data_IF_568668809725
#
_entry.id   IF_568668809725
#
_cell.length_a   1.000
_cell.length_b   1.000
_cell.length_c   1.000
_cell.angle_alpha   90.00
_cell.angle_beta   90.00
_cell.angle_gamma   90.00
#
_symmetry.space_group_name_H-M   'P 1'
#
loop_
_entity.id
_entity.type
_entity.pdbx_description
1 polymer ?
#
# COMPACT_ATOMS: atom_id res chain seq x y z
N UNK A 1 59.23 21.83 -41.38
CA UNK A 1 59.66 22.75 -40.55
C UNK A 1 58.49 22.99 -39.37
N UNK A 2 58.18 22.75 -38.16
CA UNK A 2 57.32 22.99 -37.56
C UNK A 2 57.21 24.48 -37.46
N UNK A 3 55.69 25.26 -38.04
CA UNK A 3 55.40 26.31 -37.80
C UNK A 3 54.29 26.71 -36.38
N UNK A 4 54.53 25.57 -35.39
CA UNK A 4 53.18 25.98 -34.11
C UNK A 4 54.34 26.50 -32.96
N UNK A 5 54.26 27.45 -32.67
CA UNK A 5 54.73 28.27 -31.46
C UNK A 5 54.59 27.44 -30.18
N UNK A 6 55.58 27.31 -29.47
CA UNK A 6 55.22 26.76 -28.05
C UNK A 6 53.86 27.58 -27.11
N UNK A 7 53.40 29.21 -27.50
CA UNK A 7 52.48 29.73 -26.68
C UNK A 7 51.26 28.92 -27.73
N UNK A 8 50.94 28.67 -28.77
CA UNK A 8 49.83 28.04 -29.51
C UNK A 8 49.11 26.55 -28.84
N UNK A 9 51.02 25.88 -28.37
CA UNK A 9 50.38 24.35 -27.99
C UNK A 9 50.02 24.50 -26.81
N UNK A 10 50.35 25.89 -25.84
CA UNK A 10 50.42 25.95 -24.38
C UNK A 10 48.43 26.07 -24.26
N UNK A 11 48.39 27.11 -24.99
CA UNK A 11 46.68 27.59 -25.32
C UNK A 11 45.91 26.56 -25.60
N UNK A 12 46.28 25.52 -26.93
CA UNK A 12 46.25 24.53 -27.12
C UNK A 12 45.81 23.30 -26.41
N UNK A 13 46.62 23.13 -25.56
CA UNK A 13 46.60 22.54 -24.06
C UNK A 13 45.99 22.58 -23.13
N UNK A 14 45.42 24.12 -23.34
CA UNK A 14 44.69 24.55 -21.85
C UNK A 14 43.36 24.16 -22.56
N UNK A 15 43.03 24.36 -23.10
CA UNK A 15 41.75 24.38 -23.83
C UNK A 15 40.96 23.06 -24.09
N UNK A 16 41.77 22.05 -24.64
CA UNK A 16 41.90 20.50 -24.46
C UNK A 16 41.57 20.23 -22.97
N UNK A 17 42.43 20.45 -21.80
CA UNK A 17 42.48 20.26 -20.17
C UNK A 17 40.91 20.57 -20.08
N UNK A 18 40.16 21.66 -20.26
CA UNK A 18 38.75 22.45 -19.88
C UNK A 18 38.28 21.70 -20.78
N UNK A 19 38.06 21.13 -21.55
CA UNK A 19 37.03 20.54 -22.23
C UNK A 19 37.07 18.80 -22.07
N UNK A 20 38.31 18.42 -21.60
CA UNK A 20 38.15 17.03 -20.84
C UNK A 20 37.52 17.11 -19.06
N UNK A 21 37.92 17.98 -18.57
CA UNK A 21 37.29 18.25 -17.48
C UNK A 21 36.08 18.64 -17.47
N UNK A 22 35.05 19.44 -18.38
CA UNK A 22 33.93 19.61 -18.19
C UNK A 22 33.56 18.15 -18.78
N UNK A 23 33.89 17.67 -19.53
CA UNK A 23 33.55 15.78 -20.21
C UNK A 23 33.41 15.31 -18.40
N UNK A 24 34.31 14.63 -18.21
CA UNK A 24 34.52 14.24 -16.71
C UNK A 24 33.16 15.03 -15.64
N UNK A 25 33.05 16.38 -15.47
CA UNK A 25 32.58 16.51 -15.10
C UNK A 25 30.56 16.08 -14.93
N UNK A 26 30.24 16.42 -16.43
CA UNK A 26 28.94 15.43 -17.07
C UNK A 26 29.17 14.35 -17.20
N UNK A 27 30.13 13.34 -17.15
CA UNK A 27 30.01 11.95 -17.11
C UNK A 27 30.15 11.88 -15.61
N UNK A 28 30.33 12.14 -14.54
CA UNK A 28 30.48 11.82 -13.61
C UNK A 28 28.82 12.12 -12.87
N UNK A 29 28.36 12.91 -12.99
CA UNK A 29 27.11 13.65 -12.75
C UNK A 29 26.13 12.35 -13.41
N UNK A 30 26.24 11.87 -14.14
CA UNK A 30 25.90 11.32 -15.07
C UNK A 30 25.89 9.76 -14.81
N UNK A 31 26.42 9.05 -14.39
CA UNK A 31 26.80 8.33 -13.48
C UNK A 31 26.38 8.01 -12.16
N UNK A 32 26.69 9.22 -11.17
CA UNK A 32 26.01 9.48 -10.21
C UNK A 32 24.87 9.10 -9.77
N UNK A 33 24.11 10.26 -10.69
CA UNK A 33 22.68 10.08 -11.23
C UNK A 33 22.03 8.52 -11.45
N UNK A 34 22.98 7.86 -12.60
CA UNK A 34 22.14 6.71 -12.91
C UNK A 34 22.41 5.34 -11.86
N UNK A 35 23.48 5.39 -10.82
CA UNK A 35 23.75 4.51 -9.32
C UNK A 35 22.69 5.31 -8.62
N UNK A 36 22.10 5.87 -8.27
CA UNK A 36 21.17 6.76 -7.27
C UNK A 36 20.33 6.47 -7.83
N UNK A 37 19.71 6.30 -9.07
CA UNK A 37 17.92 6.24 -9.33
C UNK A 37 18.04 4.57 -9.43
N UNK A 38 18.82 3.51 -9.82
CA UNK A 38 19.24 1.81 -10.03
C UNK A 38 19.06 1.63 -8.31
N UNK A 39 19.77 2.07 -7.23
CA UNK A 39 19.21 1.67 -5.89
C UNK A 39 18.11 1.96 -5.34
N UNK A 40 17.46 3.19 -6.34
CA UNK A 40 15.68 3.78 -5.21
C UNK A 40 15.12 3.11 -5.91
N UNK A 41 15.57 2.40 -7.33
CA UNK A 41 14.26 1.41 -8.07
C UNK A 41 14.53 0.14 -7.59
N UNK A 42 15.84 -0.37 -7.07
CA UNK A 42 15.64 -1.15 -6.45
C UNK A 42 15.39 -2.02 -5.14
N UNK A 43 15.29 -0.51 -4.36
CA UNK A 43 14.27 -0.70 -3.22
C UNK A 43 12.89 -0.47 -3.09
N UNK A 44 12.79 0.25 -4.40
CA UNK A 44 10.83 0.22 -4.67
C UNK A 44 10.87 -1.17 -4.91
N UNK A 45 11.42 -1.95 -5.60
CA UNK A 45 11.17 -3.45 -6.03
C UNK A 45 10.99 -4.22 -4.76
N UNK A 46 12.31 -4.45 -4.20
CA UNK A 46 12.31 -4.91 -3.04
C UNK A 46 11.38 -4.32 -1.58
N UNK A 47 10.61 -3.60 -1.88
CA UNK A 47 9.51 -3.11 -1.15
C UNK A 47 8.28 -3.62 -1.55
N UNK A 48 7.74 -3.98 -2.78
CA UNK A 48 6.69 -4.56 -3.62
C UNK A 48 6.86 -5.47 -3.16
N UNK A 49 7.87 -6.41 -3.41
CA UNK A 49 8.13 -7.94 -3.28
C UNK A 49 7.81 -8.10 -1.92
N UNK A 50 8.63 -7.54 -0.98
CA UNK A 50 8.46 -8.05 0.52
C UNK A 50 6.13 -7.83 0.87
N UNK A 51 5.84 -6.38 0.04
CA UNK A 51 4.48 -6.29 0.45
C UNK A 51 3.37 -7.79 -0.63
N UNK A 52 4.22 -8.19 -1.87
CA UNK A 52 3.50 -8.97 -2.41
C UNK A 52 3.52 -10.29 -1.70
N UNK A 53 4.78 -10.19 -1.42
CA UNK A 53 5.10 -12.02 -0.42
C UNK A 53 4.09 -11.97 0.82
N UNK A 54 3.95 -10.66 1.56
CA UNK A 54 2.69 -10.55 2.73
C UNK A 54 1.67 -10.90 2.16
N UNK A 55 1.04 -10.51 1.03
CA UNK A 55 -0.01 -10.96 0.96
C UNK A 55 -0.58 -12.02 -0.20
N UNK A 56 0.73 -12.86 -0.60
CA UNK A 56 0.38 -14.17 -0.50
C UNK A 56 0.30 -14.92 0.49
N UNK A 57 0.87 -14.96 1.72
CA UNK A 57 0.79 -15.38 2.66
C UNK A 57 -0.43 -15.35 3.56
N UNK A 58 -1.10 -14.25 3.50
CA UNK A 58 -2.27 -13.58 3.93
C UNK A 58 -3.81 -14.70 3.23
N UNK A 59 -4.09 -15.49 3.67
CA UNK A 59 -5.39 -16.56 3.55
C UNK A 59 -6.38 -15.91 3.85
N UNK A 60 -6.68 -14.93 4.90
CA UNK A 60 -8.05 -14.54 5.62
C UNK A 60 -9.19 -13.88 4.90
N UNK A 61 -9.63 -14.43 4.96
CA UNK A 61 -10.63 -13.80 4.13
C UNK A 61 -11.91 -14.58 2.87
N UNK A 62 -12.69 -14.17 2.43
CA UNK A 62 -13.58 -14.67 1.07
C UNK A 62 -12.95 -14.53 -0.20
N UNK A 63 -13.72 -15.52 -0.92
CA UNK A 63 -13.57 -15.36 -2.63
C UNK A 63 -14.61 -13.85 -2.71
N UNK A 64 -15.80 -13.26 -2.24
CA UNK A 64 -16.20 -12.18 -2.25
C UNK A 64 -16.35 -11.49 -1.57
N UNK A 65 -16.64 -10.17 -1.37
CA UNK A 65 -16.83 -8.76 -0.29
C UNK A 65 -17.95 -9.84 0.44
N UNK A 66 -19.31 -10.08 0.45
CA UNK A 66 -20.20 -10.69 1.23
C UNK A 66 -19.64 -11.48 2.21
N UNK A 67 -18.78 -12.81 1.39
CA UNK A 67 -18.25 -13.92 2.65
C UNK A 67 -17.12 -13.44 3.29
N UNK A 68 -16.42 -12.74 3.07
CA UNK A 68 -15.67 -11.73 4.11
C UNK A 68 -16.21 -10.91 4.89
N UNK A 69 -17.05 -10.23 5.06
CA UNK A 69 -17.87 -9.36 6.25
C UNK A 69 -18.49 -10.29 6.91
N UNK A 70 -19.17 -11.84 5.89
CA UNK A 70 -19.27 -12.69 6.67
C UNK A 70 -18.48 -13.15 7.95
N UNK A 71 -17.62 -13.60 7.80
CA UNK A 71 -16.47 -14.53 8.69
C UNK A 71 -15.69 -13.24 9.30
N UNK A 72 -16.03 -12.24 9.09
CA UNK A 72 -15.80 -10.86 10.04
C UNK A 72 -16.73 -10.88 11.33
N UNK A 73 -17.80 -10.77 10.35
CA UNK A 73 -18.90 -10.51 11.90
C UNK A 73 -19.06 -11.86 13.16
N UNK A 74 -19.39 -12.70 12.00
CA UNK A 74 -18.95 -14.51 12.92
C UNK A 74 -18.08 -14.51 13.87
N UNK A 75 -16.84 -13.63 13.83
CA UNK A 75 -15.33 -13.65 14.30
C UNK A 75 -15.65 -12.84 15.71
N UNK A 76 -16.57 -11.43 15.18
CA UNK A 76 -16.71 -10.40 16.09
C UNK A 76 -17.94 -11.42 17.32
N UNK A 77 -18.67 -11.96 16.34
CA UNK A 77 -19.91 -12.65 17.14
C UNK A 77 -19.73 -13.95 18.78
N UNK A 78 -17.97 -14.72 17.96
CA UNK A 78 -17.23 -15.49 19.21
C UNK A 78 -16.76 -14.86 20.05
N UNK A 79 -16.14 -13.48 19.65
CA UNK A 79 -15.73 -12.67 20.48
C UNK A 79 -13.91 -12.89 19.97
N UNK A 80 -13.29 -13.27 19.38
CA UNK A 80 -12.40 -13.09 18.53
C UNK A 80 -11.55 -12.40 17.56
N UNK A 81 -11.46 -11.26 18.81
CA UNK A 81 -10.29 -10.35 18.38
C UNK A 81 -9.53 -10.11 17.39
N UNK A 82 -8.96 -11.64 17.30
CA UNK A 82 -7.91 -11.73 16.80
C UNK A 82 -7.96 -12.04 15.76
N UNK A 83 -8.83 -13.06 15.29
CA UNK A 83 -9.22 -12.88 14.08
C UNK A 83 -10.24 -12.58 13.31
N UNK A 84 -10.88 -11.81 14.01
CA UNK A 84 -11.78 -10.29 13.25
C UNK A 84 -10.77 -9.83 12.94
N UNK A 85 -9.71 -8.71 13.25
CA UNK A 85 -8.63 -8.19 13.04
C UNK A 85 -7.97 -8.69 11.49
N UNK A 86 -7.61 -9.82 11.19
CA UNK A 86 -7.20 -10.63 10.20
C UNK A 86 -8.10 -10.42 8.65
N UNK A 87 -9.49 -10.37 8.81
CA UNK A 87 -9.99 -9.51 7.71
C UNK A 87 -9.34 -8.04 7.48
N UNK A 88 -9.59 -7.29 7.93
CA UNK A 88 -8.53 -6.46 7.09
C UNK A 88 -7.20 -6.25 6.38
N UNK A 89 -7.07 -5.36 5.86
CA UNK A 89 -5.92 -5.18 5.00
C UNK A 89 -4.68 -5.13 5.84
N UNK A 90 -3.18 -5.90 5.62
CA UNK A 90 -2.40 -6.22 6.53
C UNK A 90 -1.95 -5.05 7.57
N UNK A 91 -1.77 -3.71 6.97
CA UNK A 91 -1.09 -2.79 7.62
C UNK A 91 -2.24 -1.88 8.54
N UNK A 92 -3.79 -2.67 8.41
CA UNK A 92 -5.16 -1.83 9.24
C UNK A 92 -4.89 -3.28 10.35
N UNK A 93 -4.42 -4.60 10.19
CA UNK A 93 -5.02 -5.34 11.28
C UNK A 93 -5.10 -5.14 12.58
N UNK A 94 -3.17 -4.47 12.86
CA UNK A 94 -2.92 -4.16 14.42
C UNK A 94 -3.37 -3.21 14.72
N UNK A 95 -4.24 -2.05 14.31
CA UNK A 95 -4.76 -0.42 14.54
C UNK A 95 -6.27 -1.26 14.95
N UNK A 96 -6.98 -2.52 13.87
CA UNK A 96 -8.00 -3.04 14.50
C UNK A 96 -8.49 -3.63 15.40
N UNK A 97 -7.31 -4.80 16.01
CA UNK A 97 -6.79 -5.53 16.91
C UNK A 97 -7.34 -5.03 17.94
N UNK A 98 -6.55 -3.57 18.45
CA UNK A 98 -6.64 -2.59 19.79
C UNK A 98 -8.05 -2.52 19.43
N UNK A 99 -8.22 -1.23 18.44
CA UNK A 99 -9.66 -1.22 18.65
C UNK A 99 -10.84 -2.07 19.05
N UNK A 100 -10.60 -3.49 18.23
CA UNK A 100 -11.55 -4.39 18.64
C UNK A 100 -11.46 -4.64 20.03
N UNK A 101 -10.48 -4.98 20.63
CA UNK A 101 -10.23 -5.36 22.26
C UNK A 101 -10.73 -4.38 22.99
N UNK A 102 -11.08 -3.22 22.47
CA UNK A 102 -11.28 -1.81 23.10
C UNK A 102 -13.11 -2.15 22.82
N UNK A 103 -13.52 -2.21 22.11
CA UNK A 103 -15.06 -2.51 21.96
C UNK A 103 -15.30 -3.93 22.73
N UNK A 104 -14.63 -4.76 22.63
CA UNK A 104 -14.46 -6.25 23.55
C UNK A 104 -15.04 -5.86 25.20
N UNK A 105 -13.80 -4.71 25.84
CA UNK A 105 -13.74 -4.51 27.00
C UNK A 105 -14.78 -3.63 27.21
N UNK A 106 -15.49 -3.18 26.46
CA UNK A 106 -16.81 -2.28 26.70
C UNK A 106 -17.73 -3.55 26.73
N UNK A 107 -17.97 -4.67 26.72
CA UNK A 107 -19.00 -5.86 26.00
C UNK A 107 -19.90 -5.25 24.99
N UNK A 108 -19.40 -4.70 23.96
CA UNK A 108 -20.11 -3.77 23.18
C UNK A 108 -19.52 -4.82 21.70
N UNK A 109 -19.01 -5.70 21.27
CA UNK A 109 -18.96 -6.74 19.77
C UNK A 109 -19.99 -7.01 19.41
N UNK A 110 -21.31 -7.29 20.89
CA UNK A 110 -21.95 -8.36 20.14
C UNK A 110 -23.17 -6.94 19.42
N UNK A 111 -23.09 -5.76 19.74
CA UNK A 111 -23.74 -4.44 19.17
C UNK A 111 -23.15 -4.16 17.88
N UNK A 112 -21.96 -4.11 17.93
CA UNK A 112 -21.08 -4.11 16.31
C UNK A 112 -21.72 -4.96 15.44
N UNK A 113 -21.09 -6.56 16.04
CA UNK A 113 -21.75 -7.19 14.74
C UNK A 113 -23.29 -7.41 14.47
N UNK A 114 -24.05 -6.89 15.40
CA UNK A 114 -26.01 -6.46 15.34
C UNK A 114 -26.01 -5.85 14.11
N UNK A 115 -25.11 -4.72 14.40
CA UNK A 115 -25.43 -3.28 13.26
C UNK A 115 -25.02 -3.54 11.99
N UNK A 116 -23.48 -4.51 12.09
CA UNK A 116 -23.31 -4.84 10.75
C UNK A 116 -23.82 -5.50 9.98
N UNK A 117 -24.98 -6.55 10.85
CA UNK A 117 -25.56 -7.51 10.00
C UNK A 117 -26.92 -6.93 9.69
N UNK A 118 -27.32 -5.89 9.80
CA UNK A 118 -28.56 -4.65 9.67
C UNK A 118 -28.28 -4.92 7.89
N UNK A 119 -29.23 -4.61 6.88
CA UNK A 119 -29.83 -4.88 5.60
C UNK A 119 -28.10 -3.71 4.98
N UNK A 120 -27.94 -3.58 3.72
CA UNK A 120 -26.47 -3.22 3.59
C UNK A 120 -26.82 -2.81 1.73
N UNK A 121 -27.17 -1.59 1.70
CA UNK A 121 -26.53 -1.21 -0.02
C UNK A 121 -25.22 -1.39 -0.22
N UNK A 122 -24.83 -2.51 -1.07
CA UNK A 122 -23.63 -2.79 -2.11
C UNK A 122 -23.26 -1.53 -2.94
N UNK A 123 -22.34 -1.01 -3.09
CA UNK A 123 -21.81 0.09 -4.32
C UNK A 123 -20.60 -0.32 -5.37
N UNK A 124 -20.34 -0.38 -6.24
CA UNK A 124 -19.18 -0.48 -6.77
C UNK A 124 -18.35 0.68 -6.90
N UNK A 125 -17.66 0.58 -6.57
CA UNK A 125 -16.13 1.69 -6.79
C UNK A 125 -15.84 1.27 -8.20
N UNK A 126 -15.03 -0.25 -8.33
CA UNK A 126 -14.36 -0.87 -9.07
C UNK A 126 -15.09 -2.37 -9.27
N UNK A 127 -14.44 -2.62 -10.54
CA UNK A 127 -14.27 -4.34 -10.17
C UNK A 127 -13.88 -5.01 -9.09
N UNK A 128 -13.15 -4.50 -8.58
CA UNK A 128 -12.48 -4.89 -7.23
C UNK A 128 -12.42 -4.24 -5.83
N UNK A 129 -13.02 -2.77 -5.90
CA UNK A 129 -13.60 -2.16 -4.72
C UNK A 129 -15.16 -1.61 -4.45
N UNK A 130 -15.90 -2.63 -3.79
CA UNK A 130 -16.92 -2.30 -3.01
C UNK A 130 -17.14 -1.61 -2.11
N UNK A 131 -18.13 -0.47 -1.87
CA UNK A 131 -18.67 0.02 0.32
C UNK A 131 -19.87 -0.57 -0.21
N UNK A 132 -19.88 -1.33 1.32
CA UNK A 132 -21.12 -1.36 1.62
C UNK A 132 -21.73 -0.31 2.83
N UNK A 133 -22.73 0.22 2.52
CA UNK A 133 -23.32 1.10 3.13
C UNK A 133 -24.93 0.69 3.89
N UNK A 134 -24.94 0.58 5.44
CA UNK A 134 -25.45 0.76 6.57
C UNK A 134 -26.49 1.88 6.89
N UNK A 135 -28.03 2.11 6.69
CA UNK A 135 -28.36 3.07 7.40
C UNK A 135 -29.03 2.15 8.82
N UNK A 136 -29.26 3.46 9.64
CA UNK A 136 -30.18 3.47 10.54
C UNK A 136 -32.19 3.87 10.47
N UNK A 137 -32.40 3.33 11.20
CA UNK A 137 -33.71 3.20 11.05
C UNK A 137 -34.87 4.43 10.97
N UNK A 138 -34.23 5.66 11.19
CA UNK A 138 -34.09 7.24 9.92
C UNK A 138 -33.83 7.36 9.30
N UNK A 139 -33.41 5.99 7.99
CA UNK A 139 -33.04 5.98 7.33
C UNK A 139 -31.76 6.92 6.65
N UNK A 140 -30.47 7.09 7.74
CA UNK A 140 -29.71 7.84 7.52
C UNK A 140 -28.43 7.22 7.86
N UNK A 141 -27.33 7.49 7.11
CA UNK A 141 -25.94 6.45 7.23
C UNK A 141 -25.48 6.32 8.25
N UNK A 142 -25.60 5.19 8.92
CA UNK A 142 -25.00 4.91 9.76
C UNK A 142 -23.01 4.21 9.88
N UNK A 143 -23.56 3.50 8.72
CA UNK A 143 -21.93 3.07 8.61
C UNK A 143 -21.53 2.73 7.21
N UNK A 144 -20.32 3.16 6.94
CA UNK A 144 -19.66 2.92 5.91
C UNK A 144 -18.42 1.99 5.46
N UNK A 145 -18.60 0.24 4.94
CA UNK A 145 -17.74 -0.84 5.12
C UNK A 145 -16.81 -0.38 3.60
N UNK A 146 -15.98 -0.19 3.61
CA UNK A 146 -14.72 -0.08 2.19
C UNK A 146 -14.62 -1.74 2.30
N UNK A 147 -14.39 -2.64 0.90
CA UNK A 147 -13.31 -3.39 0.85
C UNK A 147 -13.15 -3.73 -0.36
N UNK A 148 -11.73 -4.33 -0.75
CA UNK A 148 -11.29 -4.47 -2.21
C UNK A 148 -10.33 -5.35 -1.62
N UNK A 149 -10.42 -6.45 -3.18
CA UNK A 149 -10.22 -7.12 -2.86
C UNK A 149 -8.42 -6.86 -3.49
N UNK A 150 -7.64 -8.12 -2.81
CA UNK A 150 -6.19 -7.91 -2.95
C UNK A 150 -5.25 -8.61 -4.35
N UNK A 151 -4.37 -8.58 -4.32
CA UNK A 151 -3.42 -8.96 -5.21
C UNK A 151 -3.24 -10.73 -5.58
N UNK A 152 -3.47 -11.03 -4.23
CA UNK A 152 -3.76 -12.87 -4.09
C UNK A 152 -5.39 -13.19 -4.49
N UNK A 153 -6.39 -12.38 -4.79
CA UNK A 153 -7.52 -12.69 -5.15
C UNK A 153 -8.51 -12.68 -3.67
N UNK A 154 -7.57 -12.71 -2.61
CA UNK A 154 -8.71 -12.62 -1.52
C UNK A 154 -9.55 -11.32 -0.84
N UNK A 155 -10.46 -11.04 -0.68
CA UNK A 155 -11.15 -10.00 -0.21
C UNK A 155 -10.87 -9.65 1.09
N UNK A 156 -10.73 -8.35 1.25
CA UNK A 156 -9.90 -7.42 2.80
C UNK A 156 -11.11 -6.25 3.08
N UNK A 157 -11.34 -6.22 4.13
CA UNK A 157 -12.15 -4.64 4.72
C UNK A 157 -10.58 -3.84 4.72
N UNK A 158 -10.95 -2.36 4.46
CA UNK A 158 -10.39 -1.40 3.88
C UNK A 158 -10.54 -0.86 5.25
N UNK A 159 -11.65 -0.14 5.69
CA UNK A 159 -11.97 0.03 6.78
C UNK A 159 -13.66 -0.05 7.19
N UNK A 160 -13.89 0.59 8.32
CA UNK A 160 -15.12 0.57 8.50
C UNK A 160 -15.54 2.45 9.48
#
# INVERSE_FOLDING_TARGET
MSLLNKHFWKFFAGLLGLVALGFLVVSGTNFYAKYKIQREQARQQAAYDATQKRYTEDTYGGKTPEETLAFFIDALKKGDTDLAAKYFVIDEQEKWRGKLIEIKNKNQLGLMASDLNRPKEKKALSDTRFTFYIYNDSNQLALAIDIARGPNGVWKILDL
#
